data_IF_224832950248
#
_entry.id   IF_224832950248
#
_cell.length_a   1.000
_cell.length_b   1.000
_cell.length_c   1.000
_cell.angle_alpha   90.00
_cell.angle_beta   90.00
_cell.angle_gamma   90.00
#
_symmetry.space_group_name_H-M   'P 1'
#
loop_
_entity.id
_entity.type
_entity.pdbx_description
1 polymer ?
#
# COMPACT_ATOMS: atom_id res chain seq x y z
N UNK A 1 9.67 -9.86 13.63
CA UNK A 1 10.00 -11.15 13.12
C UNK A 1 10.31 -11.31 12.00
N UNK A 2 9.74 -10.94 10.52
CA UNK A 2 10.95 -11.15 9.78
C UNK A 2 12.30 -10.04 9.10
N UNK A 3 11.90 -8.97 9.79
CA UNK A 3 12.75 -7.93 10.11
C UNK A 3 14.19 -8.29 11.06
N UNK A 4 14.08 -8.74 12.26
CA UNK A 4 14.54 -9.84 12.66
C UNK A 4 15.44 -10.69 12.22
N UNK A 5 14.75 -11.27 11.72
CA UNK A 5 15.40 -12.67 10.96
C UNK A 5 16.88 -12.37 9.66
N UNK A 6 16.26 -11.23 8.86
CA UNK A 6 16.76 -10.75 7.80
C UNK A 6 18.11 -9.85 9.00
N UNK A 7 18.19 -9.29 9.96
CA UNK A 7 19.17 -8.31 10.57
C UNK A 7 19.94 -9.75 11.01
N UNK A 8 19.49 -10.64 11.44
CA UNK A 8 20.09 -11.51 12.52
C UNK A 8 20.98 -12.59 11.10
N UNK A 9 20.21 -12.88 10.27
CA UNK A 9 20.86 -13.92 8.95
C UNK A 9 22.46 -12.83 8.71
N UNK A 10 21.76 -11.27 8.60
CA UNK A 10 23.25 -10.47 8.39
C UNK A 10 24.53 -10.77 9.20
N UNK A 11 24.06 -10.66 10.60
CA UNK A 11 24.86 -10.25 11.49
C UNK A 11 25.56 -11.94 11.90
N UNK A 12 25.07 -13.25 11.46
CA UNK A 12 25.76 -14.01 11.88
C UNK A 12 26.61 -14.86 10.48
N UNK A 13 26.64 -14.47 9.19
CA UNK A 13 27.50 -14.72 8.02
C UNK A 13 26.89 -15.91 7.43
N UNK A 14 25.47 -16.51 7.54
CA UNK A 14 24.61 -17.14 6.93
C UNK A 14 24.67 -16.10 5.63
N UNK A 15 25.04 -17.45 4.48
CA UNK A 15 24.33 -16.72 2.92
C UNK A 15 23.15 -16.13 2.38
N UNK A 16 22.63 -15.05 3.50
CA UNK A 16 21.64 -14.13 2.97
C UNK A 16 22.31 -13.47 2.11
N UNK A 17 22.27 -13.58 0.58
CA UNK A 17 22.48 -12.55 -0.17
C UNK A 17 21.98 -11.08 -0.01
N UNK A 18 22.53 -9.75 0.07
CA UNK A 18 22.34 -8.54 0.12
C UNK A 18 21.26 -8.42 -0.24
N UNK A 19 19.84 -7.76 0.45
CA UNK A 19 18.80 -7.90 0.05
C UNK A 19 18.81 -6.05 -0.35
N UNK A 20 18.89 -5.75 -1.60
CA UNK A 20 18.65 -4.29 -1.98
C UNK A 20 17.27 -3.75 -1.75
N UNK A 21 15.96 -4.51 -2.32
CA UNK A 21 15.09 -3.89 -2.52
C UNK A 21 14.04 -5.15 -1.72
N UNK A 22 13.01 -4.29 -0.97
CA UNK A 22 11.66 -4.90 -0.40
C UNK A 22 10.66 -5.27 -1.54
N UNK A 23 9.65 -6.19 -2.19
CA UNK A 23 8.27 -5.65 -3.08
C UNK A 23 7.63 -6.54 -1.71
N UNK A 24 6.63 -5.03 -2.05
CA UNK A 24 5.59 -5.23 -1.17
C UNK A 24 4.39 -5.10 -2.06
N UNK A 25 2.86 -5.81 -1.90
CA UNK A 25 2.10 -5.85 -2.61
C UNK A 25 0.93 -5.54 -1.62
N UNK A 26 0.16 -4.57 -1.37
CA UNK A 26 -0.66 -4.26 -0.71
C UNK A 26 -2.03 -4.10 -1.22
N UNK A 27 -2.74 -4.20 -0.56
CA UNK A 27 -4.81 -4.08 -1.27
C UNK A 27 -4.69 -2.30 -0.80
N UNK A 28 -5.31 -2.23 -1.77
CA UNK A 28 -5.42 -0.87 -2.13
C UNK A 28 -7.27 -0.65 -2.30
N UNK A 29 -8.01 0.71 -2.34
CA UNK A 29 -8.66 0.34 -3.62
C UNK A 29 -9.52 2.30 -3.78
N UNK A 30 -10.18 2.23 -4.83
CA UNK A 30 -10.56 3.66 -5.57
C UNK A 30 -11.70 3.74 -5.36
N UNK A 31 -12.34 5.24 -5.05
CA UNK A 31 -14.06 5.16 -4.45
C UNK A 31 -14.32 4.97 -6.45
N UNK A 32 -15.72 4.79 -6.34
CA UNK A 32 -16.44 4.21 -7.87
C UNK A 32 -16.93 5.90 -7.82
N UNK A 33 -16.18 6.88 -8.12
CA UNK A 33 -16.89 7.98 -8.78
C UNK A 33 -17.58 7.42 -9.72
N UNK A 34 -19.45 8.10 -9.95
CA UNK A 34 -20.25 8.28 -11.21
C UNK A 34 -19.53 9.71 -11.39
N UNK A 35 -19.10 9.33 -12.58
CA UNK A 35 -18.42 10.77 -13.33
C UNK A 35 -19.72 11.34 -14.27
N UNK A 36 -20.15 12.19 -13.60
CA UNK A 36 -21.05 12.99 -14.06
C UNK A 36 -19.73 14.32 -14.29
N UNK A 37 -19.68 14.58 -15.76
CA UNK A 37 -18.57 15.48 -15.81
C UNK A 37 -19.02 16.56 -16.06
N UNK A 38 -19.36 17.59 -14.14
CA UNK A 38 -19.24 18.61 -14.07
C UNK A 38 -18.59 19.54 -15.60
N UNK A 39 -19.63 20.11 -16.28
CA UNK A 39 -18.85 21.31 -17.40
C UNK A 39 -18.26 21.95 -16.65
N UNK A 40 -17.01 22.26 -16.58
CA UNK A 40 -15.51 23.08 -16.50
C UNK A 40 -15.35 22.74 -15.39
N UNK A 41 -15.14 21.59 -14.82
CA UNK A 41 -14.18 21.43 -13.10
C UNK A 41 -13.12 20.44 -13.36
N UNK A 42 -12.00 20.44 -12.85
CA UNK A 42 -10.91 19.85 -13.22
C UNK A 42 -11.54 17.82 -12.55
N UNK A 43 -10.84 17.14 -13.19
CA UNK A 43 -11.48 16.35 -12.61
C UNK A 43 -10.98 15.72 -11.66
N UNK A 44 -11.99 14.77 -10.81
CA UNK A 44 -11.57 14.69 -9.44
C UNK A 44 -10.26 13.98 -9.48
N UNK A 45 -9.50 13.84 -8.51
CA UNK A 45 -8.23 13.18 -8.28
C UNK A 45 -8.85 11.96 -7.77
N UNK A 46 -8.30 10.84 -8.71
CA UNK A 46 -8.70 9.34 -8.59
C UNK A 46 -7.57 8.88 -7.16
N UNK A 47 -8.06 9.14 -6.01
CA UNK A 47 -7.16 9.15 -4.76
C UNK A 47 -7.24 7.36 -4.71
N UNK A 48 -5.64 6.98 -4.05
CA UNK A 48 -5.65 5.57 -3.82
C UNK A 48 -5.79 5.30 -2.06
N UNK A 49 -6.80 4.93 -1.93
CA UNK A 49 -6.89 4.40 -0.62
C UNK A 49 -6.28 3.24 0.14
N UNK A 50 -4.90 2.92 0.86
CA UNK A 50 -4.64 2.21 2.31
C UNK A 50 -5.50 1.55 2.92
N UNK A 51 -5.72 0.10 2.82
CA UNK A 51 -6.62 -0.67 3.53
C UNK A 51 -6.10 -0.88 5.24
N UNK A 52 -4.64 -0.05 5.08
CA UNK A 52 -3.83 0.34 6.77
C UNK A 52 -2.99 1.20 6.17
N UNK A 53 -2.97 2.02 7.32
CA UNK A 53 -2.79 3.19 7.66
C UNK A 53 -0.95 2.85 7.51
N UNK A 54 -0.22 2.23 7.94
CA UNK A 54 1.08 1.97 7.88
C UNK A 54 1.82 1.66 6.45
N UNK A 55 0.82 1.65 5.36
CA UNK A 55 1.16 1.09 3.80
C UNK A 55 1.67 2.63 3.14
N UNK A 56 0.75 3.20 3.60
CA UNK A 56 1.18 4.40 3.38
C UNK A 56 2.63 5.00 3.16
N UNK A 57 3.01 4.96 4.52
CA UNK A 57 4.36 4.99 4.47
C UNK A 57 5.74 4.73 3.21
N UNK A 58 5.37 3.35 3.49
CA UNK A 58 6.02 2.41 2.59
C UNK A 58 5.52 3.14 1.61
N UNK A 59 4.47 3.48 0.76
CA UNK A 59 4.27 4.08 -0.53
C UNK A 59 5.37 5.37 -0.80
N UNK A 60 5.07 6.03 -0.02
CA UNK A 60 5.97 7.71 0.14
C UNK A 60 7.29 6.73 -0.38
N UNK A 61 8.41 6.13 -0.05
CA UNK A 61 9.88 5.98 -0.03
C UNK A 61 9.80 4.29 -0.99
N UNK A 62 8.53 3.97 -1.99
CA UNK A 62 8.94 3.40 -2.76
C UNK A 62 9.67 4.07 -3.95
N UNK A 63 10.38 3.05 -5.03
CA UNK A 63 11.34 3.41 -6.19
C UNK A 63 10.58 3.48 -7.38
N UNK A 64 9.42 1.98 -7.25
CA UNK A 64 8.75 1.97 -8.32
C UNK A 64 7.37 1.32 -7.59
N UNK A 65 6.21 2.09 -8.57
CA UNK A 65 4.45 1.49 -7.97
C UNK A 65 3.98 1.77 -9.44
N UNK A 66 3.23 0.74 -8.98
CA UNK A 66 1.73 0.57 -9.97
C UNK A 66 0.51 -0.45 -8.96
N UNK A 67 -0.42 -0.06 -9.29
CA UNK A 67 -1.12 -1.08 -9.49
C UNK A 67 -2.34 -1.55 -10.47
N UNK A 68 -2.88 -2.87 -10.07
CA UNK A 68 -4.26 -3.27 -11.37
C UNK A 68 -4.87 -3.30 -10.60
N UNK A 69 -6.48 -3.56 -10.97
CA UNK A 69 -7.54 -3.88 -10.08
C UNK A 69 -7.82 -5.22 -10.43
N UNK A 70 -8.20 -5.57 -9.25
CA UNK A 70 -8.31 -7.29 -8.81
C UNK A 70 -10.17 -7.68 -8.95
N UNK A 71 -10.48 -6.45 -9.11
CA UNK A 71 -12.10 -6.42 -9.59
C UNK A 71 -12.97 -8.22 -9.62
N UNK A 72 -12.40 -8.18 -10.84
CA UNK A 72 -12.98 -9.49 -10.97
C UNK A 72 -12.29 -10.85 -10.98
N UNK A 73 -11.32 -11.14 -9.75
CA UNK A 73 -10.59 -12.11 -9.02
C UNK A 73 -11.13 -11.88 -8.03
N UNK A 74 -11.22 -11.09 -7.02
CA UNK A 74 -11.51 -11.42 -5.81
C UNK A 74 -12.93 -11.21 -5.61
N UNK A 75 -13.56 -12.70 -5.17
CA UNK A 75 -14.56 -12.90 -4.31
C UNK A 75 -15.03 -11.62 -3.84
N UNK A 76 -15.99 -10.54 -3.41
CA UNK A 76 -16.95 -9.66 -3.08
C UNK A 76 -16.58 -8.96 -1.71
N UNK A 77 -15.60 -10.02 -0.52
CA UNK A 77 -15.54 -9.96 0.64
C UNK A 77 -15.44 -8.33 0.93
N UNK A 78 -15.27 -7.02 0.35
CA UNK A 78 -14.89 -5.95 0.00
C UNK A 78 -16.05 -5.07 -0.18
N UNK A 79 -16.82 -5.79 -1.15
CA UNK A 79 -17.94 -5.35 -1.49
C UNK A 79 -19.31 -5.32 -0.44
N UNK A 80 -19.11 -5.08 0.77
CA UNK A 80 -20.43 -5.08 1.47
C UNK A 80 -20.86 -3.99 1.37
N UNK A 81 -22.27 -3.46 1.43
CA UNK A 81 -22.32 -2.06 1.78
C UNK A 81 -23.26 -1.99 3.06
N UNK A 82 -22.33 -1.89 4.26
CA UNK A 82 -22.12 -2.30 5.91
C UNK A 82 -23.19 -0.87 6.26
N UNK A 83 -23.64 0.14 5.01
CA UNK A 83 -24.31 1.59 5.69
C UNK A 83 -25.15 1.42 4.51
N UNK A 84 -26.74 2.37 4.41
CA UNK A 84 -26.85 2.97 3.23
C UNK A 84 -26.06 4.19 2.03
N UNK A 85 -25.37 4.49 3.11
CA UNK A 85 -23.87 5.51 2.56
C UNK A 85 -23.07 5.32 1.98
N UNK A 86 -22.63 3.93 2.11
CA UNK A 86 -21.10 3.35 1.87
C UNK A 86 -21.11 3.80 0.44
N UNK A 87 -19.90 4.44 0.16
CA UNK A 87 -19.38 4.45 -1.63
C UNK A 87 -19.03 3.44 -1.92
N UNK A 88 -19.31 2.58 -3.64
CA UNK A 88 -18.77 1.32 -3.93
C UNK A 88 -17.24 1.77 -4.09
N UNK A 89 -16.50 0.93 -3.59
CA UNK A 89 -15.15 1.13 -3.82
C UNK A 89 -14.20 -0.18 -4.96
N UNK A 90 -13.32 0.16 -5.63
CA UNK A 90 -13.25 -0.59 -6.67
C UNK A 90 -11.42 -1.48 -6.34
N UNK A 91 -11.51 -2.28 -5.67
CA UNK A 91 -10.43 -2.99 -5.76
C UNK A 91 -9.65 -3.06 -6.32
N UNK A 92 -8.07 -2.87 -5.76
CA UNK A 92 -6.61 -3.08 -6.56
C UNK A 92 -5.26 -3.35 -5.78
N UNK A 93 -4.58 -4.31 -6.70
CA UNK A 93 -3.02 -4.84 -5.70
C UNK A 93 -2.58 -3.37 -5.97
N UNK A 94 -1.96 -2.97 -5.02
CA UNK A 94 -0.45 -2.02 -5.20
C UNK A 94 0.82 -2.98 -4.88
N UNK A 95 1.48 -2.98 -6.31
CA UNK A 95 3.07 -3.67 -6.36
C UNK A 95 3.83 -2.02 -6.09
N UNK A 96 4.88 -2.60 -5.01
CA UNK A 96 5.94 -1.55 -4.76
C UNK A 96 7.18 -2.07 -4.22
N UNK A 97 8.27 -1.00 -4.87
CA UNK A 97 9.68 -1.20 -5.21
C UNK A 97 10.38 -0.95 -4.01
N UNK A 98 10.92 -1.08 -2.79
CA UNK A 98 10.90 -0.03 -1.67
C UNK A 98 12.83 -0.37 -1.62
N UNK A 99 13.99 0.48 -1.94
CA UNK A 99 14.87 0.20 -1.29
C UNK A 99 15.19 0.26 -0.20
N UNK A 100 15.75 -1.25 0.73
CA UNK A 100 16.31 -1.69 1.97
C UNK A 100 16.62 -1.09 2.58
N UNK A 101 17.37 0.54 2.10
CA UNK A 101 18.09 1.11 3.27
C UNK A 101 17.10 2.18 3.63
N UNK A 102 16.05 2.87 2.75
CA UNK A 102 14.97 3.48 3.53
C UNK A 102 14.13 2.86 4.45
N UNK A 103 13.99 1.55 4.87
CA UNK A 103 13.54 0.84 5.53
C UNK A 103 13.60 1.24 7.31
N UNK A 104 14.70 1.23 7.63
CA UNK A 104 15.12 2.23 9.39
C UNK A 104 14.15 3.28 9.26
N UNK A 105 14.12 4.36 8.22
CA UNK A 105 13.44 5.59 8.59
C UNK A 105 11.99 5.33 7.83
N UNK A 106 11.82 4.65 7.63
CA UNK A 106 10.25 4.05 7.62
C UNK A 106 9.53 3.37 8.80
N UNK A 107 10.63 2.43 9.76
CA UNK A 107 10.16 2.22 10.70
C UNK A 107 9.95 2.79 12.00
N UNK A 108 11.18 4.28 11.67
CA UNK A 108 11.06 5.39 12.60
C UNK A 108 9.66 6.04 12.41
N UNK A 109 9.62 6.73 11.51
CA UNK A 109 8.44 7.24 11.31
C UNK A 109 6.75 6.54 11.92
N UNK A 110 6.92 5.13 11.56
CA UNK A 110 5.47 4.35 11.81
C UNK A 110 5.65 4.15 12.86
N UNK A 111 6.38 4.41 14.11
CA UNK A 111 7.00 4.30 15.73
C UNK A 111 6.58 5.67 16.17
N UNK A 112 6.62 6.57 15.48
CA UNK A 112 6.13 7.95 15.71
C UNK A 112 4.63 8.02 15.51
N UNK A 113 4.31 7.92 14.50
CA UNK A 113 2.89 7.40 14.49
C UNK A 113 2.19 6.99 15.34
N UNK A 114 3.05 5.56 16.03
CA UNK A 114 1.74 4.58 16.90
C UNK A 114 2.11 5.17 18.44
N UNK A 115 2.70 6.09 18.12
CA UNK A 115 3.44 6.84 19.99
C UNK A 115 2.29 7.92 20.18
N UNK A 116 1.31 8.42 19.51
CA UNK A 116 -0.11 9.19 19.72
C UNK A 116 -0.96 8.81 20.98
#
# INVERSE_FOLDING_TARGET
KKGEEIAEAQRTNQPSGKCHYCLMISKTCKEVTKSIPARGGAAPKEELLFINAEEEFFYEHATVKFNYSVQDETDSCLSGRWSFDDVPMKPFRTVMLIPADSIPTIMEKLKEFLTV
#
